data_IF_235466063454
#
_entry.id   IF_235466063454
#
_cell.length_a   1.000
_cell.length_b   1.000
_cell.length_c   1.000
_cell.angle_alpha   90.00
_cell.angle_beta   90.00
_cell.angle_gamma   90.00
#
_symmetry.space_group_name_H-M   'P 1'
#
loop_
_entity.id
_entity.type
_entity.pdbx_description
1 polymer ?
#
# COMPACT_ATOMS: atom_id res chain seq x y z
N UNK A 1 5.36 4.05 19.53
CA UNK A 1 6.77 4.34 19.06
C UNK A 1 6.99 2.58 17.39
N UNK A 2 5.86 1.69 17.95
CA UNK A 2 6.45 0.49 16.77
C UNK A 2 5.47 1.32 15.49
N UNK A 3 4.58 1.45 15.38
CA UNK A 3 4.27 2.31 14.10
C UNK A 3 4.82 2.76 12.90
N UNK A 4 5.97 3.45 13.44
CA UNK A 4 6.84 3.96 13.11
C UNK A 4 8.18 3.49 12.62
N UNK A 5 8.80 2.88 13.21
CA UNK A 5 9.37 1.86 13.27
C UNK A 5 9.16 0.88 11.74
N UNK A 6 7.92 0.11 12.18
CA UNK A 6 7.57 -0.69 11.56
C UNK A 6 7.26 -0.27 9.76
N UNK A 7 6.68 0.41 9.57
CA UNK A 7 6.61 1.50 8.09
C UNK A 7 7.95 1.71 7.71
N UNK A 8 9.28 1.89 8.38
CA UNK A 8 10.56 1.61 7.74
C UNK A 8 10.71 0.78 7.11
N UNK A 9 10.34 -0.13 7.85
CA UNK A 9 10.94 -1.65 7.22
C UNK A 9 9.80 -2.47 5.95
N UNK A 10 8.45 -1.72 6.18
CA UNK A 10 7.39 -2.90 5.39
C UNK A 10 7.95 -3.25 4.08
N UNK A 11 8.44 -2.36 3.35
CA UNK A 11 8.62 -2.55 2.05
C UNK A 11 10.29 -2.73 2.11
N UNK A 12 10.91 -3.33 2.75
CA UNK A 12 12.25 -3.14 2.44
C UNK A 12 12.77 -4.76 1.15
N UNK A 13 11.85 -5.52 1.15
CA UNK A 13 12.34 -6.31 0.14
C UNK A 13 11.95 -5.80 -1.83
N UNK A 14 11.39 -4.14 -1.47
CA UNK A 14 11.61 -3.99 -2.77
C UNK A 14 13.24 -3.51 -3.28
N UNK A 15 14.28 -3.56 -2.60
CA UNK A 15 15.22 -3.96 -2.74
C UNK A 15 16.13 -4.36 -3.72
N UNK A 16 15.45 -5.53 -4.02
CA UNK A 16 16.08 -6.75 -4.50
C UNK A 16 15.56 -5.81 -6.40
N UNK A 17 14.50 -5.54 -6.43
CA UNK A 17 14.15 -5.12 -8.05
C UNK A 17 13.46 -4.00 -7.76
N UNK A 18 14.60 -2.57 -7.37
CA UNK A 18 13.91 -1.54 -7.32
C UNK A 18 13.12 -0.81 -8.32
N UNK A 19 13.57 -0.93 -9.74
CA UNK A 19 13.58 -0.47 -11.03
C UNK A 19 11.89 -1.11 -11.44
N UNK A 20 11.18 -2.06 -10.50
CA UNK A 20 10.02 -2.18 -10.88
C UNK A 20 8.57 -1.51 -9.80
N UNK A 21 9.45 -0.61 -9.11
CA UNK A 21 8.30 -0.25 -7.69
C UNK A 21 8.35 1.59 -8.14
N UNK A 22 7.16 1.79 -8.79
CA UNK A 22 7.12 3.26 -9.69
C UNK A 22 7.73 4.79 -8.87
N UNK A 23 7.64 4.29 -7.18
CA UNK A 23 8.28 5.62 -6.78
C UNK A 23 9.76 5.84 -6.61
N UNK A 24 10.48 4.22 -7.38
CA UNK A 24 11.84 4.64 -7.68
C UNK A 24 12.10 4.87 -9.43
N UNK A 25 11.24 4.43 -10.08
CA UNK A 25 11.58 5.30 -11.63
C UNK A 25 11.40 6.60 -11.80
N UNK A 26 12.97 6.80 -12.06
CA UNK A 26 13.03 8.55 -12.52
C UNK A 26 13.23 8.80 -13.47
N UNK A 27 13.36 8.43 -14.73
CA UNK A 27 13.56 8.49 -15.89
C UNK A 27 14.01 7.33 -16.77
N UNK A 28 12.74 6.74 -17.74
CA UNK A 28 12.56 5.20 -18.46
C UNK A 28 11.19 5.16 -18.53
N UNK A 29 11.16 4.01 -19.50
CA UNK A 29 9.64 3.48 -19.23
C UNK A 29 9.55 2.33 -18.33
N UNK A 30 8.07 2.49 -18.14
CA UNK A 30 7.78 1.02 -16.46
C UNK A 30 8.39 -0.33 -17.43
N UNK A 31 9.21 -0.90 -16.83
CA UNK A 31 9.70 -1.93 -17.16
C UNK A 31 8.37 -3.09 -17.23
N UNK A 32 7.23 -3.04 -16.56
CA UNK A 32 5.81 -3.54 -16.31
C UNK A 32 5.40 -3.52 -17.54
N UNK A 33 5.67 -2.54 -18.42
CA UNK A 33 4.78 -2.42 -19.93
C UNK A 33 5.72 -3.82 -20.44
N UNK A 34 6.57 -3.85 -20.44
CA UNK A 34 7.16 -5.29 -21.43
C UNK A 34 6.86 -6.74 -21.08
N UNK A 35 6.38 -6.71 -20.17
CA UNK A 35 6.46 -8.59 -19.56
C UNK A 35 4.74 -8.66 -19.43
N UNK A 36 4.04 -9.91 -19.18
CA UNK A 36 3.06 -10.10 -19.30
C UNK A 36 2.12 -9.47 -17.80
N UNK A 37 1.40 -9.47 -17.03
CA UNK A 37 0.51 -8.67 -15.77
C UNK A 37 1.07 -9.97 -15.04
N UNK A 38 0.65 -11.58 -14.99
CA UNK A 38 1.37 -12.37 -14.38
C UNK A 38 2.66 -12.21 -13.93
N UNK A 39 3.87 -11.97 -14.85
CA UNK A 39 4.73 -11.85 -14.28
C UNK A 39 4.85 -10.82 -13.45
N UNK A 40 4.76 -9.52 -13.54
CA UNK A 40 4.35 -8.60 -13.20
C UNK A 40 3.78 -8.73 -11.59
N UNK A 41 2.79 -9.23 -11.45
CA UNK A 41 1.93 -9.75 -10.28
C UNK A 41 3.00 -10.12 -9.25
N UNK A 42 4.01 -11.45 -10.17
CA UNK A 42 4.86 -12.26 -9.05
C UNK A 42 6.01 -10.99 -8.74
N UNK A 43 6.40 -10.31 -9.54
CA UNK A 43 7.56 -9.58 -8.83
C UNK A 43 7.23 -8.67 -7.79
N UNK A 44 6.04 -8.04 -7.93
CA UNK A 44 5.25 -7.24 -7.04
C UNK A 44 4.89 -7.97 -5.98
N UNK A 45 4.73 -8.87 -5.84
CA UNK A 45 4.39 -10.29 -4.30
C UNK A 45 5.72 -10.04 -3.68
N UNK A 46 6.75 -10.93 -4.44
CA UNK A 46 7.73 -11.14 -4.20
C UNK A 46 8.56 -10.13 -3.59
N UNK A 47 8.28 -8.84 -3.53
CA UNK A 47 8.80 -7.82 -2.05
C UNK A 47 8.33 -8.36 -1.03
N UNK A 48 7.44 -8.99 -0.61
CA UNK A 48 6.73 -9.15 0.65
C UNK A 48 8.05 -10.62 1.49
N UNK A 49 7.89 -11.32 -0.12
CA UNK A 49 9.08 -12.79 0.52
C UNK A 49 10.15 -12.20 0.70
N UNK A 50 10.58 -11.92 0.04
CA UNK A 50 12.44 -10.84 -0.35
C UNK A 50 12.67 -10.26 1.21
N UNK A 51 11.61 -9.55 1.56
CA UNK A 51 11.53 -8.87 2.97
C UNK A 51 11.53 -9.24 3.97
N UNK A 52 10.85 -10.35 4.22
CA UNK A 52 10.51 -11.30 5.11
C UNK A 52 12.13 -12.00 5.45
N UNK A 53 13.23 -12.32 4.30
CA UNK A 53 14.27 -12.89 4.27
C UNK A 53 15.54 -12.04 4.85
N UNK A 54 15.33 -10.72 4.27
CA UNK A 54 15.63 -9.80 4.51
C UNK A 54 15.56 -9.58 6.30
N UNK A 55 14.80 -9.61 6.70
CA UNK A 55 13.94 -9.39 8.07
C UNK A 55 14.76 -10.42 8.73
N UNK A 56 14.86 -11.48 8.61
CA UNK A 56 15.46 -12.45 9.04
C UNK A 56 16.91 -12.86 9.25
N UNK A 57 17.29 -12.00 8.34
CA UNK A 57 18.61 -11.89 8.17
C UNK A 57 19.61 -11.17 9.12
N UNK A 58 18.55 -9.97 9.13
CA UNK A 58 19.25 -8.59 10.04
C UNK A 58 18.71 -9.10 11.63
N UNK A 59 17.62 -10.22 11.95
CA UNK A 59 17.10 -10.67 13.29
C UNK A 59 16.21 -9.43 13.42
N UNK A 60 15.45 -8.91 12.32
CA UNK A 60 14.68 -8.03 12.89
C UNK A 60 13.67 -8.55 14.08
N UNK A 61 13.07 -7.74 14.80
CA UNK A 61 12.32 -8.08 15.81
C UNK A 61 11.26 -8.34 15.42
N UNK A 62 10.16 -9.82 15.80
CA UNK A 62 8.93 -10.05 14.97
C UNK A 62 7.72 -9.09 14.72
N UNK A 63 7.59 -7.92 16.03
CA UNK A 63 6.80 -7.38 15.46
C UNK A 63 6.72 -6.28 14.60
N UNK A 64 8.10 -5.54 14.50
CA UNK A 64 8.63 -4.57 13.21
C UNK A 64 8.39 -6.03 12.02
N UNK A 65 9.07 -6.91 11.73
CA UNK A 65 8.72 -7.83 10.79
C UNK A 65 7.43 -8.20 10.37
N UNK A 66 6.39 -8.10 10.82
CA UNK A 66 5.26 -7.98 11.02
C UNK A 66 4.62 -7.05 9.72
N UNK A 67 4.81 -5.83 9.82
CA UNK A 67 4.45 -5.11 8.99
C UNK A 67 4.78 -5.12 7.29
N UNK A 68 5.57 -6.31 7.32
CA UNK A 68 6.34 -6.61 6.09
C UNK A 68 5.04 -7.58 5.00
N UNK A 69 4.64 -8.69 5.54
CA UNK A 69 3.69 -9.53 4.77
C UNK A 69 2.21 -8.81 5.20
N UNK A 70 1.75 -8.00 6.37
CA UNK A 70 0.80 -7.72 6.99
C UNK A 70 0.17 -6.19 6.02
N UNK A 71 0.58 -5.75 5.69
CA UNK A 71 0.40 -4.11 4.97
C UNK A 71 -0.26 -4.34 4.00
N UNK A 72 -0.20 -5.17 3.04
CA UNK A 72 -1.22 -5.51 1.63
C UNK A 72 -1.88 -6.50 2.43
N UNK A 73 -2.09 -7.87 3.70
CA UNK A 73 -2.74 -8.44 3.68
C UNK A 73 -3.21 -9.36 2.45
N UNK A 74 -4.13 -9.94 1.88
CA UNK A 74 -4.64 -10.83 1.25
C UNK A 74 -5.44 -9.66 -0.05
N UNK A 75 -4.69 -8.67 -0.17
CA UNK A 75 -5.11 -7.19 -1.00
C UNK A 75 -5.02 -7.89 -2.74
N UNK A 76 -5.47 -7.56 -3.48
CA UNK A 76 -5.77 -7.71 -4.67
C UNK A 76 -4.54 -6.83 -5.51
N UNK A 77 -3.72 -7.09 -6.15
CA UNK A 77 -3.15 -6.33 -7.46
C UNK A 77 -4.14 -5.90 -8.25
N UNK A 78 -4.82 -5.09 -8.46
CA UNK A 78 -5.61 -4.89 -9.07
C UNK A 78 -5.43 -4.36 -10.20
N UNK A 79 -4.77 -3.46 -10.66
CA UNK A 79 -3.99 -3.14 -11.78
C UNK A 79 -3.35 -4.32 -12.78
N UNK A 80 -2.78 -4.98 -12.23
CA UNK A 80 -2.29 -5.99 -13.47
C UNK A 80 -3.65 -6.90 -13.43
N UNK A 81 -4.55 -7.62 -11.98
CA UNK A 81 -5.72 -8.63 -12.59
C UNK A 81 -6.47 -8.02 -13.91
N UNK A 82 -6.93 -6.40 -13.66
CA UNK A 82 -7.99 -5.91 -14.61
C UNK A 82 -7.06 -6.28 -16.13
N UNK A 83 -5.19 -5.57 -16.02
CA UNK A 83 -4.79 -5.60 -17.35
C UNK A 83 -4.82 -7.69 -17.94
N UNK A 84 -4.91 -8.18 -17.11
CA UNK A 84 -4.46 -10.01 -17.17
C UNK A 84 -6.01 -10.45 -17.86
N UNK A 85 -7.45 -10.08 -16.98
CA UNK A 85 -8.79 -10.21 -17.31
C UNK A 85 -9.14 -9.50 -18.34
N UNK A 86 -8.86 -8.14 -18.68
CA UNK A 86 -8.66 -7.62 -20.61
C UNK A 86 -8.03 -8.86 -21.39
N UNK A 87 -6.86 -9.40 -21.06
CA UNK A 87 -6.49 -9.96 -22.30
C UNK A 87 -6.81 -11.82 -22.51
N UNK A 88 -7.48 -11.91 -20.96
CA UNK A 88 -7.86 -13.09 -20.59
C UNK A 88 -9.16 -13.58 -19.76
N UNK A 89 -9.87 -13.31 -20.35
CA UNK A 89 -11.60 -13.55 -19.35
C UNK A 89 -11.42 -14.80 -18.41
N UNK A 90 -10.41 -15.57 -18.62
CA UNK A 90 -10.11 -16.96 -17.61
C UNK A 90 -9.07 -16.94 -16.52
N UNK A 91 -8.45 -15.66 -16.73
CA UNK A 91 -7.62 -15.24 -15.42
C UNK A 91 -8.35 -15.48 -14.38
N UNK A 92 -7.39 -15.73 -13.31
CA UNK A 92 -7.85 -15.80 -11.63
C UNK A 92 -7.65 -15.05 -11.43
N UNK A 93 -8.14 -14.74 -10.26
CA UNK A 93 -7.93 -13.19 -9.54
C UNK A 93 -7.00 -13.41 -8.19
N UNK A 94 -6.96 -14.75 -8.15
CA UNK A 94 -5.95 -15.21 -6.71
C UNK A 94 -4.37 -15.70 -7.93
N UNK A 95 -4.12 -15.20 -8.50
CA UNK A 95 -3.19 -15.13 -8.89
C UNK A 95 -2.09 -13.74 -8.35
N UNK A 96 -3.58 -13.32 -8.58
CA UNK A 96 -2.84 -11.67 -8.39
C UNK A 96 -3.41 -11.20 -6.91
N UNK A 97 -3.43 -11.53 -5.90
CA UNK A 97 -3.44 -11.53 -4.42
C UNK A 97 -1.85 -11.44 -3.43
N UNK A 98 -1.71 -10.88 -2.81
CA UNK A 98 -0.83 -11.17 -1.96
C UNK A 98 -1.49 -12.22 -1.28
N UNK A 99 -0.19 -13.15 -0.54
CA UNK A 99 -0.50 -14.01 0.21
C UNK A 99 -0.77 -13.99 1.69
N UNK A 100 -0.58 -12.93 1.68
CA UNK A 100 -1.37 -12.54 3.57
C UNK A 100 -0.21 -12.83 4.81
N UNK A 101 -0.42 -13.03 5.65
CA UNK A 101 -1.57 -12.28 6.48
C UNK A 101 -1.97 -11.20 6.82
N UNK A 102 -3.71 -10.84 6.92
CA UNK A 102 -4.07 -10.18 7.15
C UNK A 102 -3.44 -9.16 8.15
N UNK A 103 -3.86 -8.03 8.57
CA UNK A 103 -3.60 -7.27 9.92
C UNK A 103 -4.03 -7.87 10.71
N UNK A 104 -3.17 -8.02 11.74
CA UNK A 104 -3.49 -9.15 13.48
C UNK A 104 -2.92 -8.00 14.62
N UNK A 105 -2.81 -6.45 13.96
CA UNK A 105 -2.72 -5.50 14.89
C UNK A 105 -3.09 -4.38 14.92
N UNK A 106 -3.29 -3.52 15.68
CA UNK A 106 -3.82 -1.97 15.33
C UNK A 106 -2.58 -1.21 14.56
N UNK A 107 -1.62 -1.86 14.95
CA UNK A 107 -0.32 -1.19 13.91
C UNK A 107 -0.34 -1.09 12.67
N UNK A 108 -0.45 -2.15 12.54
CA UNK A 108 -0.53 -2.96 10.78
C UNK A 108 -1.53 -2.69 9.92
N UNK A 109 -2.73 -2.76 10.93
CA UNK A 109 -4.02 -2.31 10.19
C UNK A 109 -4.02 -0.83 9.96
N UNK A 110 -3.24 0.33 10.90
CA UNK A 110 -3.18 1.45 10.58
C UNK A 110 -2.01 1.54 9.60
N UNK A 111 -1.05 1.00 9.33
CA UNK A 111 0.30 1.04 8.53
C UNK A 111 -0.24 0.69 7.21
N UNK A 112 -1.20 -0.36 6.62
CA UNK A 112 -1.87 -0.97 6.12
C UNK A 112 -3.04 0.04 5.17
N UNK A 113 -3.86 1.08 5.61
CA UNK A 113 -4.29 1.70 5.84
C UNK A 113 -3.75 3.56 5.09
N UNK A 114 -2.42 3.75 5.92
CA UNK A 114 -1.70 4.63 5.67
C UNK A 114 -0.89 4.16 4.25
N UNK A 115 -0.50 3.29 3.57
CA UNK A 115 0.29 2.70 2.84
C UNK A 115 -0.60 3.27 1.48
N UNK A 116 -1.83 2.33 1.82
CA UNK A 116 -2.77 2.58 0.60
C UNK A 116 -3.23 3.76 0.14
N UNK A 117 -3.25 5.01 1.77
CA UNK A 117 -3.84 5.92 0.98
C UNK A 117 -2.34 6.80 0.28
N UNK A 118 -1.30 7.00 0.60
CA UNK A 118 -0.28 7.64 0.04
C UNK A 118 -0.08 6.97 -0.89
N UNK A 119 -0.14 5.99 -1.52
CA UNK A 119 -0.13 5.32 -2.55
C UNK A 119 -1.02 5.96 -3.79
N UNK A 120 -2.69 5.98 -3.14
CA UNK A 120 -3.46 6.92 -3.84
C UNK A 120 -3.38 8.33 -4.05
N UNK A 121 -3.13 9.17 -2.85
CA UNK A 121 -2.93 10.38 -3.11
C UNK A 121 -1.34 11.23 -4.15
N UNK A 122 -0.87 9.84 -4.22
CA UNK A 122 0.56 9.91 -5.47
C UNK A 122 0.24 9.95 -6.61
N UNK A 123 -1.21 9.71 -7.17
CA UNK A 123 -1.68 9.51 -8.67
C UNK A 123 -2.74 10.65 -8.83
N UNK A 124 -3.54 11.24 -7.67
CA UNK A 124 -4.03 12.72 -7.90
C UNK A 124 -3.95 13.72 -8.51
N UNK A 125 -4.58 13.85 -9.80
CA UNK A 125 -4.28 15.51 -9.92
C UNK A 125 -4.91 16.62 -8.70
N UNK A 126 -4.46 17.44 -8.43
CA UNK A 126 -4.98 18.68 -8.01
C UNK A 126 -5.54 18.15 -6.34
N UNK A 127 -4.87 17.85 -5.32
CA UNK A 127 -5.10 17.35 -4.50
C UNK A 127 -6.00 18.61 -3.19
N UNK A 128 -7.06 18.47 -3.66
CA UNK A 128 -7.72 19.88 -2.23
C UNK A 128 -8.60 18.68 -1.39
N UNK A 129 -8.43 19.25 -0.26
CA UNK A 129 -8.98 18.82 1.14
C UNK A 129 -10.06 17.61 1.05
N UNK A 130 -11.27 18.18 0.27
CA UNK A 130 -11.89 17.61 -0.46
C UNK A 130 -12.35 15.69 -1.29
N UNK A 131 -10.89 16.00 -1.89
CA UNK A 131 -10.28 14.62 -2.75
C UNK A 131 -9.98 13.70 -2.16
N UNK A 132 -8.95 14.32 -1.20
CA UNK A 132 -7.85 13.65 0.35
C UNK A 132 -9.17 13.15 1.41
N UNK A 133 -9.96 13.56 1.74
CA UNK A 133 -11.28 13.09 2.20
C UNK A 133 -12.06 12.38 1.57
N UNK A 134 -12.32 12.25 0.40
CA UNK A 134 -12.82 11.35 -0.57
C UNK A 134 -11.78 9.55 -0.86
N UNK A 135 -10.79 10.13 -1.18
CA UNK A 135 -10.37 8.95 -1.70
C UNK A 135 -9.49 8.02 0.36
N UNK A 136 -9.45 8.61 1.11
CA UNK A 136 -9.28 8.52 2.58
C UNK A 136 -10.58 7.52 2.96
N UNK A 137 -11.43 8.25 2.45
CA UNK A 137 -12.83 7.37 2.87
C UNK A 137 -13.37 6.42 2.13
N UNK A 138 -13.01 6.08 1.00
CA UNK A 138 -13.25 5.39 -0.23
C UNK A 138 -12.33 4.07 0.23
N UNK A 139 -10.89 4.08 0.26
CA UNK A 139 -10.39 3.28 0.85
C UNK A 139 -10.19 2.60 2.21
N UNK A 140 -10.42 3.28 3.26
CA UNK A 140 -11.58 2.79 4.54
C UNK A 140 -12.21 1.76 4.49
N UNK A 141 -13.22 2.14 3.28
CA UNK A 141 -14.32 1.28 2.85
C UNK A 141 -14.18 0.08 2.37
N UNK A 142 -13.32 0.08 1.87
CA UNK A 142 -12.74 -0.74 0.72
C UNK A 142 -11.73 -1.76 1.11
N UNK A 143 -11.13 -1.88 2.20
CA UNK A 143 -10.89 -2.44 3.04
C UNK A 143 -11.49 -3.26 4.21
N UNK A 144 -12.26 -2.61 4.65
CA UNK A 144 -13.31 -2.95 5.75
C UNK A 144 -14.15 -3.66 4.75
N UNK A 145 -14.93 -3.59 3.75
CA UNK A 145 -15.85 -4.73 3.15
C UNK A 145 -15.07 -5.77 2.14
N UNK A 146 -13.79 -5.59 1.76
CA UNK A 146 -13.03 -6.82 1.60
C UNK A 146 -12.59 -7.58 3.15
N UNK A 147 -12.94 -7.30 4.00
CA UNK A 147 -12.93 -8.09 5.04
C UNK A 147 -10.92 -7.77 5.20
N UNK A 148 -9.97 -6.94 5.01
CA UNK A 148 -8.87 -6.48 5.23
C UNK A 148 -8.52 -6.35 6.91
N UNK A 149 -9.49 -6.26 7.45
CA UNK A 149 -9.35 -5.76 8.99
C UNK A 149 -9.86 -6.78 9.81
N UNK A 150 -10.47 -7.47 9.63
CA UNK A 150 -11.28 -8.31 10.36
C UNK A 150 -10.55 -9.30 11.37
N UNK A 151 -9.09 -9.42 11.05
CA UNK A 151 -8.40 -10.38 11.89
C UNK A 151 -7.62 -9.31 13.23
N UNK A 152 -7.53 -7.82 12.48
CA UNK A 152 -6.95 -6.86 13.56
C UNK A 152 -8.10 -6.11 14.76
N UNK A 153 -7.58 -6.10 16.18
CA UNK A 153 -8.06 -5.55 17.17
C UNK A 153 -8.53 -4.04 16.58
N UNK A 154 -9.52 -3.75 15.66
CA UNK A 154 -9.45 -2.02 15.11
C UNK A 154 -11.15 -2.00 15.54
N UNK A 155 -11.84 -1.48 16.42
CA UNK A 155 -12.92 -0.80 15.98
C UNK A 155 -13.50 0.27 15.17
N UNK A 156 -14.95 0.14 14.71
CA UNK A 156 -15.22 1.35 13.89
C UNK A 156 -15.29 2.61 14.39
N UNK A 157 -14.96 2.85 15.22
CA UNK A 157 -14.71 4.43 16.00
C UNK A 157 -13.07 4.29 15.63
N UNK A 158 -12.35 3.65 16.33
CA UNK A 158 -10.83 3.69 16.16
C UNK A 158 -10.61 4.01 14.95
N UNK A 159 -11.32 3.20 13.69
CA UNK A 159 -11.10 3.49 11.94
C UNK A 159 -11.61 5.09 11.50
N UNK A 160 -12.68 5.41 12.46
CA UNK A 160 -12.74 6.88 12.23
C UNK A 160 -12.34 7.87 12.67
N UNK A 161 -11.46 7.27 13.91
CA UNK A 161 -10.65 8.43 14.49
C UNK A 161 -8.82 8.34 13.51
N UNK A 162 -8.66 7.09 12.76
CA UNK A 162 -7.13 6.76 11.88
C UNK A 162 -7.76 7.91 10.50
N UNK A 163 -9.03 7.69 10.32
CA UNK A 163 -9.66 8.93 9.07
C UNK A 163 -9.45 10.10 9.33
N UNK A 164 -9.87 10.60 10.14
CA UNK A 164 -10.10 12.34 11.04
C UNK A 164 -8.23 12.62 10.67
N UNK A 165 -7.72 11.47 11.39
CA UNK A 165 -6.17 12.31 11.55
C UNK A 165 -5.35 12.01 10.33
N UNK A 166 -5.72 11.22 9.44
CA UNK A 166 -5.26 11.07 8.13
C UNK A 166 -6.14 12.16 7.23
N UNK A 167 -6.81 12.88 7.28
CA UNK A 167 -7.81 14.11 6.25
C UNK A 167 -6.65 14.93 7.10
N UNK A 168 -6.53 14.93 8.48
CA UNK A 168 -6.16 16.59 8.99
C UNK A 168 -4.72 16.85 8.70
N UNK A 169 -3.79 15.53 8.73
CA UNK A 169 -2.43 15.41 8.55
C UNK A 169 -2.03 15.78 7.25
N UNK A 170 -2.67 15.08 6.25
CA UNK A 170 -2.22 15.40 4.35
C UNK A 170 -3.34 16.29 4.25
N UNK A 171 -4.61 16.96 4.55
CA UNK A 171 -4.83 18.08 4.12
C UNK A 171 -3.93 19.08 4.66
N UNK A 172 -3.11 19.09 5.74
CA UNK A 172 -2.04 20.48 6.01
C UNK A 172 -0.80 20.48 5.42
N UNK A 173 -0.36 18.63 5.00
CA UNK A 173 0.98 18.99 4.38
C UNK A 173 0.70 19.29 2.22
N UNK A 174 -0.65 19.31 1.85
CA UNK A 174 -0.38 19.38 0.78
C UNK A 174 -1.25 20.83 0.57
N UNK A 175 -1.91 21.40 1.13
CA UNK A 175 -2.38 22.82 1.22
C UNK A 175 -1.48 23.90 1.27
N UNK A 176 -0.24 23.49 2.27
CA UNK A 176 0.86 24.47 2.11
C UNK A 176 1.75 23.97 0.72
N UNK A 177 1.26 23.45 -0.14
CA UNK A 177 1.99 23.74 -1.30
C UNK A 177 1.61 24.14 -2.38
N UNK A 178 0.80 24.51 -2.19
CA UNK A 178 -0.41 25.87 -2.74
C UNK A 178 0.86 27.43 -2.79
N UNK A 179 1.48 27.15 -3.67
CA UNK A 179 2.49 28.24 -3.81
C UNK A 179 2.40 29.72 -3.58
N UNK A 180 2.30 30.57 -3.21
CA UNK A 180 2.20 32.04 -3.58
C UNK A 180 2.25 32.54 -4.78
N UNK A 181 1.82 33.17 -5.20
CA UNK A 181 2.26 33.73 -7.06
C UNK A 181 3.57 33.82 -6.90
N UNK A 182 4.49 33.75 -8.23
CA UNK A 182 5.51 34.13 -8.39
C UNK A 182 5.33 35.67 -8.69
N UNK A 183 5.63 36.67 -8.16
CA UNK A 183 5.63 38.03 -8.34
C UNK A 183 6.53 38.43 -9.99
#
# INVERSE_FOLDING_TARGET
>A
LLGRVGCYYHDVGKLGNPLYFVENQTRGGNPHDKIPPSQSAEIIKRHVTDGLALAEEARLPAVVAAFIPEHHGTSEITYFYDRAKKADPAARREDYRYPGPRPRSVETAVAMLADSVEAALRVLEDLTPQKIEEAINHIARTKLSSGQLDEAPLTLQQIDVVKAEFIRVLSGMYHNRIDYPES
#
